data_IF_475487466569
#
_entry.id   IF_475487466569
#
_cell.length_a   1.000
_cell.length_b   1.000
_cell.length_c   1.000
_cell.angle_alpha   90.00
_cell.angle_beta   90.00
_cell.angle_gamma   90.00
#
_symmetry.space_group_name_H-M   'P 1'
#
loop_
_entity.id
_entity.type
_entity.pdbx_description
1 polymer ?
#
# COMPACT_ATOMS: atom_id res chain seq x y z
N UNK A 1 10.37 -23.20 -12.11
CA UNK A 1 9.74 -22.70 -11.14
C UNK A 1 9.46 -23.51 -9.93
N UNK A 2 9.75 -23.47 -8.69
CA UNK A 2 8.91 -24.19 -7.34
C UNK A 2 7.70 -23.51 -7.30
N UNK A 3 6.69 -23.98 -6.94
CA UNK A 3 5.59 -23.94 -5.80
C UNK A 3 5.62 -22.67 -5.35
N UNK A 4 6.32 -22.57 -4.29
CA UNK A 4 6.71 -21.41 -3.62
C UNK A 4 6.61 -19.95 -4.20
N UNK A 5 7.73 -20.12 -4.95
CA UNK A 5 8.64 -19.20 -5.41
C UNK A 5 7.35 -18.39 -6.91
N UNK A 6 6.49 -19.18 -7.99
CA UNK A 6 5.07 -19.28 -8.28
C UNK A 6 3.97 -17.81 -7.28
N UNK A 7 3.87 -18.86 -6.22
CA UNK A 7 2.63 -18.27 -5.26
C UNK A 7 3.82 -16.55 -4.77
N UNK A 8 4.82 -16.59 -4.53
CA UNK A 8 5.36 -15.52 -4.21
C UNK A 8 5.11 -14.46 -5.35
N UNK A 9 5.67 -14.37 -6.41
CA UNK A 9 5.26 -13.69 -7.54
C UNK A 9 4.27 -13.55 -8.05
N UNK A 10 3.29 -14.06 -7.39
CA UNK A 10 1.64 -13.98 -8.08
C UNK A 10 1.01 -13.10 -6.85
N UNK A 11 1.81 -13.10 -5.47
CA UNK A 11 0.90 -12.14 -4.58
C UNK A 11 1.70 -10.72 -4.32
N UNK A 12 2.73 -11.34 -3.80
CA UNK A 12 4.07 -10.51 -3.21
C UNK A 12 4.68 -9.54 -4.40
N UNK A 13 5.28 -10.17 -5.59
CA UNK A 13 5.19 -9.62 -6.59
C UNK A 13 4.39 -8.79 -7.39
N UNK A 14 3.38 -9.30 -7.30
CA UNK A 14 1.94 -8.66 -8.15
C UNK A 14 1.81 -7.32 -7.70
N UNK A 15 1.30 -7.66 -5.72
CA UNK A 15 1.36 -6.41 -5.28
C UNK A 15 2.65 -5.03 -5.67
N UNK A 16 3.72 -5.60 -5.35
CA UNK A 16 4.98 -4.69 -5.72
C UNK A 16 4.49 -4.10 -7.05
N UNK A 17 3.98 -4.59 -8.03
CA UNK A 17 4.49 -4.24 -9.18
C UNK A 17 2.99 -2.87 -9.71
N UNK A 18 2.28 -3.86 -8.93
CA UNK A 18 0.36 -3.12 -8.80
C UNK A 18 1.39 -1.37 -8.07
N UNK A 19 2.19 -1.63 -6.93
CA UNK A 19 2.36 -0.20 -6.47
C UNK A 19 3.46 0.85 -6.55
N UNK A 20 3.93 0.30 -8.10
CA UNK A 20 5.09 0.67 -8.67
C UNK A 20 4.06 1.61 -9.87
N UNK A 21 2.90 0.70 -10.23
CA UNK A 21 1.90 1.49 -11.22
C UNK A 21 1.66 3.09 -10.06
N UNK A 22 0.54 2.35 -9.25
CA UNK A 22 -0.09 3.47 -8.84
C UNK A 22 1.14 5.10 -8.19
N UNK A 23 2.55 4.32 -7.61
CA UNK A 23 3.39 5.69 -7.26
C UNK A 23 3.79 6.44 -8.74
N UNK A 24 3.88 5.56 -9.87
CA UNK A 24 4.28 6.13 -11.25
C UNK A 24 2.79 7.33 -11.82
N UNK A 25 1.83 6.98 -11.68
CA UNK A 25 0.43 7.12 -11.82
C UNK A 25 -0.70 7.47 -11.14
N UNK A 26 -0.33 8.26 -9.91
CA UNK A 26 -1.34 8.62 -8.96
C UNK A 26 -2.47 9.16 -9.27
N UNK A 27 -3.86 8.84 -9.14
CA UNK A 27 -5.39 9.13 -9.83
C UNK A 27 -4.86 10.51 -9.52
N UNK A 28 -4.59 11.39 -10.31
CA UNK A 28 -5.06 13.11 -10.67
C UNK A 28 -6.33 13.83 -10.48
N UNK A 29 -7.36 13.51 -9.92
CA UNK A 29 -8.82 13.42 -9.56
C UNK A 29 -9.46 12.80 -8.85
N UNK A 30 -10.65 12.90 -8.10
CA UNK A 30 -11.42 12.29 -7.46
C UNK A 30 -12.07 11.20 -8.33
N UNK A 31 -12.26 9.77 -8.19
CA UNK A 31 -12.48 9.41 -9.69
C UNK A 31 -13.04 8.00 -8.48
N UNK A 32 -13.88 7.25 -9.16
CA UNK A 32 -14.58 5.94 -8.62
C UNK A 32 -13.70 4.58 -9.32
N UNK A 33 -12.61 4.94 -9.87
CA UNK A 33 -11.89 4.01 -9.98
C UNK A 33 -10.74 3.55 -9.69
N UNK A 34 -9.83 3.92 -8.93
CA UNK A 34 -8.95 3.72 -8.68
C UNK A 34 -8.38 5.03 -7.29
N UNK A 35 -7.49 4.46 -6.68
CA UNK A 35 -7.27 5.59 -5.12
C UNK A 35 -7.58 5.68 -3.94
N UNK A 36 -6.97 6.10 -3.35
CA UNK A 36 -7.23 5.46 -1.65
C UNK A 36 -8.21 6.62 -1.69
N UNK A 37 -9.45 6.01 -0.81
CA UNK A 37 -11.14 6.52 -1.35
C UNK A 37 -11.34 6.79 0.09
N UNK A 38 -11.14 7.23 1.27
CA UNK A 38 -11.26 6.70 2.57
C UNK A 38 -12.67 8.28 2.27
N UNK A 39 -13.48 8.62 3.47
CA UNK A 39 -14.72 9.44 2.80
C UNK A 39 -13.66 10.96 3.40
N UNK A 40 -12.64 10.76 4.20
CA UNK A 40 -11.73 11.76 4.56
C UNK A 40 -11.09 12.50 3.07
N UNK A 41 -10.78 10.81 2.33
CA UNK A 41 -9.48 11.56 1.25
C UNK A 41 -10.36 11.56 0.18
N UNK A 42 -11.70 12.16 0.47
CA UNK A 42 -12.32 12.29 -1.04
C UNK A 42 -13.30 13.99 -0.18
N UNK A 43 -13.03 14.42 0.48
CA UNK A 43 -13.55 15.36 0.92
C UNK A 43 -13.41 16.78 0.10
N UNK A 44 -11.91 17.03 -0.62
CA UNK A 44 -11.10 17.67 -1.37
C UNK A 44 -9.98 17.34 -2.02
N UNK A 45 -9.72 17.91 -3.33
CA UNK A 45 -8.77 18.23 -3.88
C UNK A 45 -7.31 18.10 -3.42
N UNK A 46 -7.29 18.94 -2.44
CA UNK A 46 -6.01 18.93 -1.55
C UNK A 46 -5.97 17.29 -0.59
N UNK A 47 -6.71 16.86 -0.16
CA UNK A 47 -7.15 15.93 0.42
C UNK A 47 -6.73 15.01 -0.47
N UNK A 48 -7.08 14.68 -1.29
CA UNK A 48 -7.16 13.79 -2.34
C UNK A 48 -5.93 13.06 -2.74
N UNK A 49 -5.10 14.17 -3.39
CA UNK A 49 -3.70 14.71 -4.10
C UNK A 49 -2.64 14.27 -2.83
N UNK A 50 -2.78 14.57 -1.26
CA UNK A 50 -2.40 14.22 -0.44
C UNK A 50 -1.91 12.79 0.21
N UNK A 51 -3.58 12.18 0.27
CA UNK A 51 -3.81 10.99 1.01
C UNK A 51 -3.31 9.83 -0.31
N UNK A 52 -3.34 10.20 -1.34
CA UNK A 52 -3.24 9.05 -2.48
C UNK A 52 -1.09 9.32 -2.72
N UNK A 53 -0.72 10.65 -2.62
CA UNK A 53 0.88 10.81 -2.23
C UNK A 53 1.91 9.63 -1.20
N UNK A 54 1.24 9.69 0.15
CA UNK A 54 1.86 8.57 1.32
C UNK A 54 1.23 7.85 1.26
N UNK A 55 -0.18 6.92 0.87
CA UNK A 55 -0.82 5.63 0.68
C UNK A 55 -0.16 5.12 -0.71
N UNK A 56 0.84 6.02 -1.84
CA UNK A 56 1.01 4.85 -2.91
C UNK A 56 2.74 4.92 -2.32
N UNK A 57 3.43 5.95 -1.70
CA UNK A 57 4.73 5.59 -1.72
C UNK A 57 4.67 5.05 -0.26
N UNK A 58 3.83 4.52 0.43
CA UNK A 58 3.65 3.87 1.48
C UNK A 58 3.71 2.60 0.88
N UNK A 59 2.40 2.63 0.59
CA UNK A 59 2.44 1.27 -0.57
C UNK A 59 3.79 0.41 -1.13
N UNK A 60 4.32 1.00 -1.73
CA UNK A 60 5.37 1.42 -2.46
C UNK A 60 6.63 0.33 -1.72
N UNK A 61 6.72 1.44 -0.83
CA UNK A 61 8.13 0.66 0.41
C UNK A 61 7.85 -1.14 0.83
N UNK A 62 6.65 -0.83 1.85
CA UNK A 62 5.79 -2.01 2.08
C UNK A 62 5.82 -3.14 1.36
N UNK A 63 4.82 -2.59 0.33
CA UNK A 63 4.96 -4.06 -0.82
C UNK A 63 6.25 -4.69 -1.14
N UNK A 64 7.79 -3.43 -1.17
CA UNK A 64 8.61 -4.13 -1.53
C UNK A 64 9.01 -4.86 -0.63
N UNK A 65 9.11 -4.25 0.75
CA UNK A 65 9.69 -4.95 2.31
C UNK A 65 9.13 -6.49 1.99
N UNK A 66 7.82 -7.02 1.60
CA UNK A 66 7.13 -7.57 1.91
C UNK A 66 7.67 -8.82 0.74
N UNK A 67 7.44 -8.46 -0.65
CA UNK A 67 8.34 -9.30 -1.54
C UNK A 67 9.82 -9.26 -1.56
N UNK A 68 10.26 -8.62 -0.77
CA UNK A 68 11.87 -9.15 -0.75
C UNK A 68 12.15 -9.90 1.09
N UNK A 69 11.05 -9.44 1.60
CA UNK A 69 10.69 -10.58 2.53
C UNK A 69 10.85 -12.05 2.18
N UNK A 70 9.59 -12.22 1.21
CA UNK A 70 8.76 -13.25 0.82
C UNK A 70 9.92 -13.97 0.11
N UNK A 71 10.92 -13.87 -0.61
CA UNK A 71 11.87 -14.20 -1.50
C UNK A 71 12.66 -14.77 -0.23
N UNK A 72 13.48 -13.91 0.75
CA UNK A 72 14.40 -14.48 1.74
C UNK A 72 14.17 -15.46 2.61
N UNK A 73 12.66 -15.61 3.17
CA UNK A 73 12.33 -16.71 3.87
C UNK A 73 11.91 -17.92 2.90
N UNK A 74 11.56 -17.62 1.58
CA UNK A 74 11.75 -19.09 0.83
C UNK A 74 12.99 -19.73 0.70
N UNK A 75 13.92 -18.90 0.47
CA UNK A 75 15.23 -19.26 0.43
C UNK A 75 15.96 -20.16 2.01
N UNK A 76 15.82 -19.59 2.88
CA UNK A 76 15.81 -20.30 4.08
C UNK A 76 15.05 -21.02 4.65
N UNK A 77 13.35 -21.36 4.22
CA UNK A 77 12.49 -22.12 4.50
C UNK A 77 12.99 -23.62 4.18
N UNK A 78 12.47 -24.20 5.38
CA UNK A 78 12.63 -26.15 5.09
C UNK A 78 11.19 -26.71 4.96
N UNK A 79 10.61 -25.99 4.96
CA UNK A 79 9.40 -26.28 4.69
C UNK A 79 8.43 -25.60 3.79
N UNK A 80 7.00 -25.90 2.88
CA UNK A 80 6.07 -25.31 1.88
C UNK A 80 6.14 -24.01 2.96
N UNK A 81 5.75 -22.98 2.15
CA UNK A 81 4.96 -21.64 2.32
C UNK A 81 3.56 -21.84 1.89
N UNK A 82 3.08 -21.66 2.95
CA UNK A 82 1.13 -21.66 2.28
C UNK A 82 0.64 -20.63 2.56
N UNK A 83 0.75 -19.75 3.77
CA UNK A 83 -0.07 -18.89 4.52
C UNK A 83 1.02 -17.40 4.82
N UNK A 84 2.00 -17.66 5.17
CA UNK A 84 3.21 -16.82 5.72
C UNK A 84 3.37 -15.02 4.57
N UNK A 85 3.64 -15.85 3.24
CA UNK A 85 3.81 -14.76 2.04
C UNK A 85 2.57 -14.00 1.99
N UNK A 86 0.86 -14.43 2.38
CA UNK A 86 -0.28 -13.71 2.41
C UNK A 86 -0.22 -12.73 3.76
N UNK A 87 0.29 -13.05 4.86
CA UNK A 87 0.28 -12.01 6.08
C UNK A 87 1.19 -11.34 5.86
N UNK A 88 2.32 -11.51 4.81
CA UNK A 88 3.17 -10.17 4.77
C UNK A 88 2.43 -8.97 3.81
N UNK A 89 1.56 -9.52 2.96
CA UNK A 89 0.59 -8.78 1.97
C UNK A 89 -0.36 -8.38 2.93
N UNK A 90 -1.10 -8.24 3.86
CA UNK A 90 -2.02 -8.09 4.75
C UNK A 90 -1.25 -6.79 5.25
N UNK A 91 -0.02 -7.07 5.90
CA UNK A 91 0.77 -6.76 6.92
C UNK A 91 1.10 -5.00 6.07
N UNK A 92 1.23 -5.06 4.24
CA UNK A 92 1.62 -3.85 3.87
C UNK A 92 0.63 -3.41 3.55
N UNK A 93 -0.09 -3.91 3.21
CA UNK A 93 -1.71 -2.89 3.24
C UNK A 93 -1.98 -2.25 4.85
N UNK A 94 -2.35 -2.78 5.69
CA UNK A 94 -2.18 -2.67 6.92
C UNK A 94 -1.57 -1.31 7.53
N UNK A 95 -0.42 -1.01 7.29
CA UNK A 95 0.41 -0.19 7.42
C UNK A 95 0.39 0.57 6.84
N UNK A 96 0.60 0.63 5.17
CA UNK A 96 -0.02 1.64 4.57
C UNK A 96 -1.19 2.44 4.97
N UNK A 97 -2.35 1.95 5.23
CA UNK A 97 -3.72 2.68 5.83
C UNK A 97 -3.42 3.10 6.67
N UNK A 98 -3.23 2.95 7.76
CA UNK A 98 -2.66 3.15 8.87
C UNK A 98 -1.72 4.15 9.18
N UNK A 99 -0.53 4.71 8.51
CA UNK A 99 0.15 5.97 7.67
C UNK A 99 -0.77 7.00 7.23
N UNK A 100 -1.40 6.48 6.14
CA UNK A 100 -2.15 7.47 5.80
C UNK A 100 -3.32 7.60 6.45
N UNK A 101 -4.41 7.36 6.86
CA UNK A 101 -5.21 7.93 8.22
C UNK A 101 -4.88 9.06 8.98
N UNK A 102 -3.42 8.31 9.85
CA UNK A 102 -3.03 9.07 10.91
C UNK A 102 -2.31 10.12 9.90
N UNK A 103 -1.26 10.55 8.89
CA UNK A 103 -1.73 11.55 8.20
C UNK A 103 -2.73 12.92 7.55
N UNK A 104 -3.75 11.93 7.77
CA UNK A 104 -4.61 13.01 7.28
C UNK A 104 -5.36 12.99 8.35
N UNK A 105 -5.16 12.71 9.43
CA UNK A 105 -5.36 13.32 10.96
C UNK A 105 -5.11 14.23 11.45
N UNK A 106 -3.58 14.04 11.06
CA UNK A 106 -2.49 15.33 11.78
C UNK A 106 -2.36 16.16 11.20
N UNK A 107 -2.87 16.28 9.77
CA UNK A 107 -2.78 17.61 8.94
C UNK A 107 -4.19 18.27 8.48
N UNK A 108 -5.26 17.44 9.17
CA UNK A 108 -6.73 18.00 8.06
C UNK A 108 -7.70 17.46 9.34
N UNK A 109 -8.31 18.53 9.45
CA UNK A 109 -9.75 18.43 10.08
C UNK A 109 -10.96 17.76 9.26
N UNK A 110 -11.68 17.25 10.83
CA UNK A 110 -12.82 16.13 10.01
C UNK A 110 -14.02 17.29 8.95
N UNK A 111 -13.48 18.20 8.84
CA UNK A 111 -14.27 19.45 7.66
C UNK A 111 -14.07 19.53 6.19
N UNK A 112 -12.13 19.06 6.57
CA UNK A 112 -11.40 19.18 5.39
C UNK A 112 -10.70 19.99 5.71
N UNK A 113 -10.56 20.61 6.59
CA UNK A 113 -9.93 22.59 6.39
C UNK A 113 -8.26 21.95 7.12
N UNK A 114 -7.04 22.39 6.19
CA UNK A 114 -6.14 21.82 6.92
C UNK A 114 -5.52 22.45 8.35
N UNK A 115 -5.07 21.97 9.12
CA UNK A 115 -4.02 22.07 10.80
C UNK A 115 -3.46 23.03 10.18
N UNK A 116 -3.45 24.50 10.76
CA UNK A 116 -2.28 25.31 10.78
C UNK A 116 -1.55 25.05 12.56
N UNK A 117 -0.30 24.41 11.84
CA UNK A 117 0.57 24.15 12.72
C UNK A 117 0.95 25.72 13.22
#
# INVERSE_FOLDING_TARGET
>A
MSETLLYILTTNGLLFLISIIFWKFPPKKVNGIYGYKTPKAMLNKEIWDFSNAIFNKSLLIYSGISFLGALVIANFATIELTWQPMVLVLLSILVSVIKTERALNDNFTEEGKKKKN
#
